data_IF_818746206155
#
_entry.id   IF_818746206155
#
_cell.length_a   1.000
_cell.length_b   1.000
_cell.length_c   1.000
_cell.angle_alpha   90.00
_cell.angle_beta   90.00
_cell.angle_gamma   90.00
#
_symmetry.space_group_name_H-M   'P 1'
#
loop_
_entity.id
_entity.type
_entity.pdbx_description
1 polymer ?
#
# COMPACT_ATOMS: atom_id res chain seq x y z
N UNK A 1 23.36 17.33 14.30
CA UNK A 1 22.96 17.23 12.97
C UNK A 1 22.39 17.56 11.72
N UNK A 2 22.50 17.87 10.63
CA UNK A 2 21.52 18.50 9.56
C UNK A 2 20.50 17.85 9.46
N UNK A 3 19.08 18.06 9.27
CA UNK A 3 17.81 17.72 9.25
C UNK A 3 17.99 16.63 7.87
N UNK A 4 19.06 17.02 6.69
CA UNK A 4 18.69 16.01 5.51
C UNK A 4 19.82 14.79 6.13
N UNK A 5 20.47 14.81 7.07
CA UNK A 5 21.97 13.68 7.01
C UNK A 5 20.83 12.47 8.05
N UNK A 6 19.87 13.19 8.75
CA UNK A 6 18.89 12.73 9.88
C UNK A 6 17.78 11.57 9.29
N UNK A 7 17.84 12.32 7.59
CA UNK A 7 16.78 11.48 6.67
C UNK A 7 17.63 10.48 6.29
N UNK A 8 19.00 10.35 5.40
CA UNK A 8 19.82 9.69 4.70
C UNK A 8 20.14 8.28 6.32
N UNK A 9 20.42 9.28 7.23
CA UNK A 9 20.53 8.03 8.19
C UNK A 9 19.47 7.42 8.55
N UNK A 10 18.68 7.85 8.22
CA UNK A 10 16.83 7.33 8.93
C UNK A 10 17.57 5.87 7.57
N UNK A 11 16.98 6.45 6.57
CA UNK A 11 16.99 5.63 4.98
C UNK A 11 18.15 3.93 5.51
N UNK A 12 19.24 4.79 5.73
CA UNK A 12 20.30 3.70 5.87
C UNK A 12 20.00 2.64 7.06
N UNK A 13 19.42 3.23 7.62
CA UNK A 13 19.02 2.33 9.28
C UNK A 13 17.71 0.89 9.14
N UNK A 14 17.10 1.50 7.59
CA UNK A 14 16.23 0.89 6.88
C UNK A 14 16.43 -0.30 6.23
N UNK A 15 17.77 0.16 5.85
CA UNK A 15 18.31 -0.87 4.73
C UNK A 15 18.51 0.01 3.71
N UNK A 16 18.65 1.08 3.21
CA UNK A 16 19.15 1.78 1.79
C UNK A 16 17.50 2.10 0.96
N UNK A 17 16.32 1.51 1.73
CA UNK A 17 14.92 2.27 1.36
C UNK A 17 14.27 2.15 2.55
N UNK A 18 13.16 3.08 1.87
CA UNK A 18 11.90 3.35 3.23
C UNK A 18 10.86 4.01 2.45
N UNK A 19 10.11 4.11 3.25
CA UNK A 19 8.80 4.81 2.72
C UNK A 19 8.67 5.81 3.01
N UNK A 20 8.02 7.03 3.01
CA UNK A 20 7.94 7.94 3.61
C UNK A 20 7.26 8.40 4.72
N UNK A 21 6.03 7.32 5.32
CA UNK A 21 5.89 7.01 5.85
C UNK A 21 6.27 6.74 7.23
N UNK A 22 7.27 5.32 6.78
CA UNK A 22 8.47 4.94 7.83
C UNK A 22 9.71 5.97 7.82
N UNK A 23 9.51 7.29 7.25
CA UNK A 23 10.38 8.31 7.16
C UNK A 23 9.67 9.04 7.99
N UNK A 24 8.66 9.34 7.69
CA UNK A 24 8.00 10.53 9.03
C UNK A 24 7.96 10.08 10.71
N UNK A 25 7.83 8.71 10.62
CA UNK A 25 7.80 8.09 11.62
C UNK A 25 9.47 8.17 12.40
N UNK A 26 10.41 7.62 11.91
CA UNK A 26 11.93 6.84 11.88
C UNK A 26 13.00 8.35 12.16
N UNK A 27 12.39 9.21 11.60
CA UNK A 27 13.48 10.37 11.30
C UNK A 27 13.66 10.89 13.14
N UNK A 28 12.27 10.75 13.77
CA UNK A 28 12.27 11.72 15.10
C UNK A 28 12.98 10.59 16.15
N UNK A 29 13.10 9.60 16.10
CA UNK A 29 14.39 9.19 16.82
C UNK A 29 15.50 8.83 16.67
N UNK A 30 16.04 9.90 15.72
CA UNK A 30 17.48 10.17 16.21
C UNK A 30 17.78 11.47 16.26
N UNK A 31 18.33 11.19 18.24
CA UNK A 31 18.37 12.14 19.07
C UNK A 31 19.19 13.81 18.78
N UNK A 32 20.18 13.24 18.13
CA UNK A 32 21.28 14.30 17.22
C UNK A 32 20.81 15.30 16.46
N UNK A 33 19.36 15.34 16.06
CA UNK A 33 18.76 16.07 14.89
C UNK A 33 17.52 16.72 15.55
N UNK A 34 17.35 18.20 15.45
CA UNK A 34 16.28 18.97 15.71
C UNK A 34 15.41 19.67 15.29
N UNK A 35 14.13 19.03 14.91
CA UNK A 35 13.44 19.72 13.80
C UNK A 35 12.62 21.02 14.71
N UNK A 36 12.83 22.05 14.14
CA UNK A 36 12.70 23.17 14.97
C UNK A 36 11.54 23.59 14.09
N UNK A 37 11.18 22.96 12.84
CA UNK A 37 9.57 23.50 12.28
C UNK A 37 8.30 23.24 12.49
N UNK A 38 7.64 23.60 12.33
CA UNK A 38 5.98 23.62 12.57
C UNK A 38 5.80 22.28 11.59
N UNK A 39 6.29 22.50 10.29
CA UNK A 39 5.59 20.67 9.51
C UNK A 39 7.19 20.47 8.69
N UNK A 40 7.38 19.54 10.44
CA UNK A 40 8.43 18.68 9.47
C UNK A 40 8.31 17.58 8.23
N UNK A 41 7.36 17.16 8.27
CA UNK A 41 6.31 16.09 7.71
C UNK A 41 6.76 16.99 6.24
N UNK A 42 6.54 18.17 5.85
CA UNK A 42 6.75 18.44 4.36
C UNK A 42 8.04 19.12 4.60
N UNK A 43 9.15 19.60 5.51
CA UNK A 43 10.64 19.12 4.84
C UNK A 43 11.21 17.74 5.02
N UNK A 44 11.01 16.76 5.10
CA UNK A 44 11.04 15.82 5.16
C UNK A 44 10.96 14.75 3.45
N UNK A 45 9.80 15.73 3.41
CA UNK A 45 9.02 15.16 1.40
C UNK A 45 9.92 15.91 1.04
N UNK A 46 10.13 17.12 1.33
CA UNK A 46 10.96 18.46 0.23
C UNK A 46 13.01 17.61 0.03
N UNK A 47 12.92 17.17 1.77
CA UNK A 47 14.65 16.62 1.46
C UNK A 47 14.32 15.25 0.65
N UNK A 48 13.62 14.62 0.81
CA UNK A 48 13.92 13.21 -0.57
C UNK A 48 13.44 13.68 -1.47
N UNK A 49 12.88 14.81 -2.22
CA UNK A 49 12.80 14.93 -3.59
C UNK A 49 13.75 15.92 -4.02
N UNK A 50 14.32 16.38 -3.10
CA UNK A 50 16.07 17.73 -3.38
C UNK A 50 17.28 16.93 -2.84
N UNK A 51 17.48 16.09 -2.52
CA UNK A 51 18.89 15.44 -2.27
C UNK A 51 19.01 14.78 -2.89
N UNK A 52 20.23 14.97 -4.04
CA UNK A 52 20.83 14.77 -4.50
C UNK A 52 21.20 12.74 -4.02
N UNK A 53 21.57 12.56 -3.09
CA UNK A 53 21.96 11.28 -2.51
C UNK A 53 20.59 10.32 -2.25
N UNK A 54 19.67 10.77 -2.41
CA UNK A 54 18.12 9.81 -2.62
C UNK A 54 17.60 10.15 -4.14
N UNK A 55 17.27 8.61 -4.69
CA UNK A 55 16.65 8.63 -5.70
C UNK A 55 15.00 7.94 -5.23
N UNK A 56 13.91 8.34 -5.65
CA UNK A 56 12.76 7.60 -5.76
C UNK A 56 12.55 6.75 -6.92
N UNK A 57 11.88 5.88 -6.13
CA UNK A 57 11.66 4.10 -7.12
C UNK A 57 10.29 4.08 -7.22
N UNK A 58 9.20 4.65 -5.99
CA UNK A 58 8.59 4.69 -6.76
C UNK A 58 7.50 6.00 -5.77
N UNK A 59 6.15 6.29 -6.04
CA UNK A 59 5.41 7.17 -5.45
C UNK A 59 5.19 7.01 -3.79
N UNK A 60 5.93 7.75 -2.81
CA UNK A 60 6.12 7.41 -1.79
C UNK A 60 7.42 6.43 -0.98
N UNK A 61 7.98 5.74 -1.88
CA UNK A 61 9.79 4.65 -1.73
C UNK A 61 10.64 5.40 -2.27
N UNK A 62 11.87 5.56 -1.29
CA UNK A 62 12.79 6.62 -2.00
C UNK A 62 13.79 5.62 -1.33
N UNK A 63 15.11 5.29 -1.54
CA UNK A 63 16.47 4.89 -1.77
C UNK A 63 17.44 5.82 -1.95
N UNK A 64 18.41 5.37 -1.47
CA UNK A 64 19.60 5.79 -1.35
C UNK A 64 21.18 5.34 -2.39
N UNK A 65 21.22 6.54 -3.38
CA UNK A 65 22.00 6.13 -4.70
C UNK A 65 23.14 5.25 -4.43
N UNK A 66 24.08 5.44 -3.59
CA UNK A 66 25.32 4.51 -2.98
C UNK A 66 25.09 2.80 -2.87
N UNK A 67 23.36 2.55 -2.67
CA UNK A 67 22.79 1.43 -2.76
C UNK A 67 21.46 1.07 -3.91
N UNK A 68 22.61 1.77 -4.60
CA UNK A 68 21.14 1.45 -5.78
C UNK A 68 21.04 0.20 -6.51
N UNK A 69 22.47 0.10 -7.05
CA UNK A 69 22.48 -1.64 -7.29
C UNK A 69 22.25 -3.05 -6.30
N UNK A 70 22.13 -2.58 -5.19
CA UNK A 70 21.65 -3.71 -4.25
C UNK A 70 20.14 -3.38 -4.27
N UNK A 71 19.52 -2.32 -4.08
CA UNK A 71 17.99 -1.79 -4.05
C UNK A 71 17.43 -2.89 -5.32
N UNK A 72 18.12 -2.36 -6.70
CA UNK A 72 18.09 -3.47 -7.71
C UNK A 72 18.00 -4.71 -7.81
N UNK A 73 18.70 -5.56 -6.94
CA UNK A 73 18.90 -6.87 -6.54
C UNK A 73 17.84 -7.25 -6.27
N UNK A 74 17.18 -6.61 -5.07
CA UNK A 74 16.43 -7.08 -4.27
C UNK A 74 15.21 -6.69 -4.56
N UNK A 75 14.68 -6.32 -5.99
CA UNK A 75 13.76 -5.74 -6.44
C UNK A 75 13.00 -4.60 -6.10
N UNK A 76 13.70 -3.93 -5.86
CA UNK A 76 13.41 -2.31 -6.01
C UNK A 76 13.57 -1.51 -7.07
N UNK A 77 12.85 -1.58 -8.24
CA UNK A 77 13.28 -1.51 -9.64
C UNK A 77 12.51 -0.25 -9.73
N UNK A 78 13.25 0.98 -10.20
CA UNK A 78 12.37 2.09 -10.84
C UNK A 78 11.77 1.83 -12.05
N UNK A 79 10.34 2.39 -12.07
CA UNK A 79 9.74 2.08 -13.09
C UNK A 79 10.07 3.08 -14.38
N UNK A 80 10.64 2.20 -15.92
CA UNK A 80 10.74 2.99 -16.79
C UNK A 80 9.58 2.70 -17.92
N UNK A 81 9.75 3.24 -18.96
CA UNK A 81 8.98 3.02 -19.95
C UNK A 81 9.57 1.37 -20.84
N UNK A 82 10.42 1.35 -20.19
CA UNK A 82 11.49 0.27 -20.79
C UNK A 82 10.46 -1.66 -20.13
N UNK A 83 10.32 -0.70 -19.15
CA UNK A 83 10.09 -2.15 -17.98
C UNK A 83 8.78 -2.18 -17.37
N UNK A 84 7.65 -1.21 -17.36
CA UNK A 84 6.80 -0.94 -17.15
C UNK A 84 5.65 -2.13 -16.94
N UNK A 85 6.10 -2.61 -18.24
CA UNK A 85 5.00 -4.24 -18.68
C UNK A 85 5.49 -5.31 -18.04
N UNK A 86 6.72 -5.67 -17.91
CA UNK A 86 7.43 -6.62 -16.86
C UNK A 86 7.00 -7.42 -15.88
N UNK A 87 6.80 -8.28 -16.14
CA UNK A 87 5.90 -9.60 -14.91
C UNK A 87 6.29 -8.98 -13.30
N UNK A 88 8.11 -9.20 -13.57
CA UNK A 88 8.53 -8.31 -12.32
C UNK A 88 8.08 -7.11 -11.60
N UNK A 89 7.82 -6.05 -12.47
CA UNK A 89 7.64 -4.72 -12.25
C UNK A 89 5.89 -4.59 -12.01
N UNK A 90 4.80 -5.51 -12.30
CA UNK A 90 3.51 -5.74 -12.45
C UNK A 90 3.30 -6.18 -10.82
N UNK A 91 4.06 -7.60 -10.79
CA UNK A 91 3.72 -7.99 -9.25
C UNK A 91 4.77 -6.74 -7.99
N UNK A 92 5.57 -6.60 -8.60
CA UNK A 92 6.37 -5.40 -7.69
C UNK A 92 5.06 -4.50 -7.29
N UNK A 93 4.59 -3.47 -8.40
CA UNK A 93 3.58 -2.65 -8.44
C UNK A 93 2.18 -3.28 -7.61
N UNK A 94 2.08 -4.49 -7.34
CA UNK A 94 0.93 -4.96 -7.25
C UNK A 94 1.01 -4.79 -5.64
N UNK A 95 1.96 -6.12 -5.28
CA UNK A 95 2.22 -5.97 -3.68
C UNK A 95 2.75 -4.91 -2.93
N UNK A 96 3.25 -3.59 -3.86
CA UNK A 96 3.57 -2.47 -2.99
C UNK A 96 2.33 -1.76 -3.06
N UNK A 97 1.48 -1.82 -3.76
CA UNK A 97 0.00 -1.05 -3.35
C UNK A 97 -1.27 -1.72 -2.69
N UNK A 98 -1.18 -3.14 -1.98
CA UNK A 98 -1.32 -3.64 -1.51
C UNK A 98 -0.93 -3.32 0.34
N UNK A 99 0.94 -3.65 0.30
CA UNK A 99 0.97 -2.98 1.15
C UNK A 99 1.29 -1.61 1.89
N UNK A 100 0.81 -0.85 0.83
CA UNK A 100 0.75 0.59 1.47
C UNK A 100 -0.99 0.22 1.98
N UNK A 101 -1.53 -0.22 1.30
CA UNK A 101 -3.32 0.32 2.10
C UNK A 101 -3.27 -0.59 3.11
N UNK A 102 -2.59 -1.75 3.69
CA UNK A 102 -2.44 -2.08 4.75
C UNK A 102 -2.07 -1.43 5.68
N UNK A 103 -0.77 -0.73 5.82
CA UNK A 103 -0.13 -0.31 6.29
C UNK A 103 -1.30 1.44 6.74
N UNK A 104 -2.09 2.12 5.69
CA UNK A 104 -2.80 2.71 6.22
C UNK A 104 -3.61 2.62 6.79
N UNK A 105 -4.69 1.14 6.66
CA UNK A 105 -5.83 1.10 7.27
C UNK A 105 -5.27 0.64 8.67
N UNK A 106 -4.09 -0.31 9.13
CA UNK A 106 -3.32 0.11 10.10
C UNK A 106 -3.31 1.24 11.21
N UNK A 107 -2.81 2.27 10.48
CA UNK A 107 -2.56 3.64 11.20
C UNK A 107 -3.75 4.25 11.62
N UNK A 108 -5.21 3.65 10.69
CA UNK A 108 -6.67 4.46 10.90
C UNK A 108 -7.13 3.57 11.85
N UNK A 109 -6.55 2.73 12.60
CA UNK A 109 -7.06 1.77 13.36
C UNK A 109 -8.46 0.72 12.72
N UNK A 110 -8.21 0.43 11.63
CA UNK A 110 -9.15 -0.73 10.86
C UNK A 110 -8.15 -2.01 11.22
N UNK A 111 -9.13 -2.91 11.14
CA UNK A 111 -8.22 -4.35 10.99
C UNK A 111 -8.26 -4.47 9.13
N UNK A 112 -7.11 -5.20 9.18
CA UNK A 112 -6.60 -5.45 7.74
C UNK A 112 -6.69 -6.86 6.64
N UNK A 113 -7.08 -6.98 6.15
CA UNK A 113 -7.23 -8.43 5.15
C UNK A 113 -6.60 -8.62 4.23
N UNK A 114 -5.57 -9.86 3.95
CA UNK A 114 -5.21 -9.73 2.51
C UNK A 114 -5.93 -11.51 1.71
N UNK A 115 -5.85 -11.81 1.05
CA UNK A 115 -5.97 -12.79 0.17
C UNK A 115 -4.55 -14.20 0.63
N UNK A 116 -5.10 -14.92 0.68
CA UNK A 116 -4.11 -16.08 0.79
C UNK A 116 -3.21 -16.50 -0.10
N UNK A 117 -3.75 -16.14 -1.30
CA UNK A 117 -2.34 -16.25 -2.83
C UNK A 117 -1.23 -14.76 -2.87
N UNK A 118 -1.70 -14.01 -1.76
CA UNK A 118 -0.91 -13.19 -2.04
C UNK A 118 -0.09 -12.63 -0.44
N UNK A 119 -0.38 -13.92 0.33
CA UNK A 119 0.35 -13.49 1.76
C UNK A 119 1.43 -13.46 1.80
N UNK A 120 2.50 -14.59 1.15
CA UNK A 120 3.83 -14.69 1.16
C UNK A 120 4.45 -13.85 0.17
N UNK A 121 3.58 -12.67 -0.48
CA UNK A 121 4.36 -11.59 -1.70
C UNK A 121 4.89 -10.48 -0.67
N UNK A 122 5.86 -9.64 -1.00
CA UNK A 122 7.14 -8.78 -0.45
C UNK A 122 6.34 -7.28 -0.55
N UNK A 123 6.32 -6.75 0.41
CA UNK A 123 6.19 -4.98 0.41
C UNK A 123 7.52 -5.08 1.00
N UNK A 124 8.28 -4.14 0.40
CA UNK A 124 9.54 -3.72 0.94
C UNK A 124 10.73 -5.00 1.39
N UNK A 125 10.87 -4.83 3.00
CA UNK A 125 11.26 -6.50 3.26
C UNK A 125 10.86 -7.27 4.38
N UNK A 126 9.53 -6.92 4.51
CA UNK A 126 8.36 -7.50 4.93
C UNK A 126 7.33 -8.67 4.57
N UNK A 127 6.53 -9.87 4.64
CA UNK A 127 6.04 -10.14 3.81
C UNK A 127 4.44 -9.37 4.32
N UNK A 128 3.20 -9.47 3.18
CA UNK A 128 2.24 -8.48 3.14
C UNK A 128 1.46 -9.35 4.79
N UNK A 129 1.66 -10.84 5.03
CA UNK A 129 1.00 -11.33 5.96
C UNK A 129 1.54 -10.91 7.50
N UNK A 130 2.35 -10.05 7.59
CA UNK A 130 3.37 -9.40 8.35
C UNK A 130 2.67 -8.27 8.88
N UNK A 131 2.02 -7.56 7.87
CA UNK A 131 1.26 -6.25 7.76
C UNK A 131 -0.11 -6.25 8.27
N UNK A 132 -0.89 -7.12 7.71
CA UNK A 132 -2.27 -7.78 7.92
C UNK A 132 -2.42 -8.04 9.27
N UNK A 133 -3.60 -7.14 10.13
CA UNK A 133 -3.76 -7.29 11.21
C UNK A 133 -4.53 -9.20 10.94
N UNK A 134 -5.59 -9.19 10.14
CA UNK A 134 -6.10 -10.75 10.65
C UNK A 134 -5.82 -11.48 9.92
N UNK A 135 -5.37 -12.83 10.16
CA UNK A 135 -4.73 -13.91 9.25
C UNK A 135 -5.73 -14.80 8.88
N UNK A 136 -7.33 -14.13 9.19
CA UNK A 136 -8.63 -15.27 8.51
C UNK A 136 -9.24 -14.02 8.64
N UNK A 137 -10.22 -14.02 6.98
CA UNK A 137 -11.62 -13.18 6.64
C UNK A 137 -12.40 -13.83 7.93
N UNK A 138 -13.14 -12.42 8.41
CA UNK A 138 -14.40 -12.60 9.54
C UNK A 138 -15.76 -13.21 8.75
N UNK A 139 -16.03 -14.16 9.63
CA UNK A 139 -17.49 -14.19 9.26
C UNK A 139 -18.61 -13.16 9.07
N UNK A 140 -18.44 -12.53 8.62
CA UNK A 140 -19.62 -11.07 8.62
C UNK A 140 -20.96 -10.91 7.21
N UNK A 141 -20.82 -12.49 6.76
CA UNK A 141 -22.17 -12.19 6.14
C UNK A 141 -22.52 -14.60 5.54
N UNK A 142 -23.00 -14.59 4.95
CA UNK A 142 -23.01 -16.07 3.90
C UNK A 142 -21.92 -16.55 3.31
N UNK A 143 -21.22 -17.91 3.85
CA UNK A 143 -20.05 -18.40 3.27
C UNK A 143 -20.09 -17.93 1.82
N UNK A 144 -20.70 -18.30 0.82
CA UNK A 144 -20.76 -17.63 -0.41
C UNK A 144 -20.15 -16.30 -0.93
N UNK A 145 -20.71 -15.07 0.00
CA UNK A 145 -20.14 -13.68 0.10
C UNK A 145 -19.15 -13.52 0.74
N UNK A 146 -18.38 -14.66 1.57
CA UNK A 146 -17.44 -14.71 2.57
C UNK A 146 -15.99 -14.92 1.39
N UNK A 147 -16.60 -15.82 0.76
CA UNK A 147 -15.06 -16.76 0.06
C UNK A 147 -15.56 -15.75 -1.48
N UNK A 148 -16.72 -15.02 -1.55
CA UNK A 148 -16.36 -13.98 -2.57
C UNK A 148 -15.32 -13.07 -2.15
N UNK A 149 -15.47 -12.43 -1.18
CA UNK A 149 -14.97 -11.27 -0.42
C UNK A 149 -13.46 -11.58 0.22
N UNK A 150 -13.39 -13.10 -0.04
CA UNK A 150 -11.74 -13.21 -0.16
C UNK A 150 -10.52 -13.07 -1.42
N UNK A 151 -11.38 -12.99 -2.08
CA UNK A 151 -10.65 -12.63 -3.34
C UNK A 151 -10.34 -11.52 -3.63
N UNK A 152 -10.78 -10.49 -2.64
CA UNK A 152 -10.43 -8.67 -2.90
C UNK A 152 -9.21 -8.55 -2.51
N UNK A 153 -7.96 -8.12 -2.99
CA UNK A 153 -6.80 -7.63 -3.22
C UNK A 153 -6.52 -6.98 -1.70
N UNK A 154 -7.59 -5.87 -1.02
CA UNK A 154 -7.25 -5.72 0.50
C UNK A 154 -8.60 -4.89 0.98
N UNK A 155 -8.90 -5.46 2.11
CA UNK A 155 -10.37 -5.36 2.84
C UNK A 155 -10.27 -4.74 4.31
N UNK A 156 -10.54 -3.52 4.46
CA UNK A 156 -10.46 -3.21 5.91
C UNK A 156 -11.90 -3.25 6.55
N UNK A 157 -11.33 -3.55 7.83
CA UNK A 157 -12.73 -3.93 9.03
C UNK A 157 -12.85 -3.47 10.08
N UNK A 158 -13.85 -2.63 10.17
CA UNK A 158 -14.53 -1.96 11.61
C UNK A 158 -14.65 -2.72 11.86
N UNK A 159 -14.20 -2.26 13.93
CA UNK A 159 -15.00 -3.60 14.70
C UNK A 159 -16.31 -2.48 15.51
N UNK A 160 -17.33 -3.39 15.35
CA UNK A 160 -18.75 -2.95 16.04
C UNK A 160 -19.34 -3.74 17.16
N UNK A 161 -19.81 -2.94 17.96
CA UNK A 161 -20.28 -3.52 19.33
C UNK A 161 -22.12 -3.66 19.14
N UNK A 162 -22.39 -4.68 19.08
CA UNK A 162 -24.05 -6.04 19.38
C UNK A 162 -23.74 -6.37 20.79
N UNK A 163 -25.13 -6.21 21.53
CA UNK A 163 -25.09 -7.01 22.52
C UNK A 163 -23.90 -7.82 23.12
N UNK A 164 -23.10 -6.38 23.40
CA UNK A 164 -21.72 -6.94 24.34
C UNK A 164 -20.71 -7.86 23.44
N UNK A 165 -21.28 -8.02 22.04
CA UNK A 165 -20.19 -8.96 20.81
C UNK A 165 -20.00 -8.13 20.50
N UNK A 166 -18.14 -8.01 19.88
CA UNK A 166 -17.26 -7.11 19.14
C UNK A 166 -17.69 -8.08 17.53
N UNK A 167 -18.20 -7.83 16.22
CA UNK A 167 -18.19 -8.03 14.95
C UNK A 167 -17.15 -7.18 14.42
N UNK A 168 -16.77 -8.11 13.13
CA UNK A 168 -16.17 -7.24 12.05
C UNK A 168 -16.81 -6.96 11.10
N UNK A 169 -16.80 -6.11 10.49
CA UNK A 169 -17.81 -5.54 9.47
C UNK A 169 -17.01 -5.30 8.24
N UNK A 170 -17.37 -5.32 7.17
CA UNK A 170 -16.21 -4.51 5.46
C UNK A 170 -16.51 -2.89 6.00
N UNK A 171 -15.59 -2.05 6.14
CA UNK A 171 -15.68 -0.72 6.14
C UNK A 171 -15.40 -0.41 4.43
N UNK A 172 -13.96 -1.30 4.06
CA UNK A 172 -13.72 -0.84 2.36
C UNK A 172 -13.15 -2.21 1.86
N UNK A 173 -13.81 -2.08 0.49
CA UNK A 173 -12.40 -3.15 -0.66
C UNK A 173 -11.72 -2.18 -1.41
N UNK A 174 -10.76 -2.79 -1.79
CA UNK A 174 -10.03 -2.13 -2.65
C UNK A 174 -9.20 -3.59 -3.83
N UNK A 175 -9.52 -3.16 -5.12
CA UNK A 175 -8.82 -3.68 -5.39
C UNK A 175 -8.04 -3.16 -6.71
N UNK A 176 -6.43 -3.78 -6.74
CA UNK A 176 -5.17 -3.06 -7.27
C UNK A 176 -4.83 -3.59 -8.65
N UNK A 177 -5.64 -2.62 -9.89
CA UNK A 177 -5.22 -2.69 -10.85
C UNK A 177 -4.42 -2.19 -11.96
N UNK A 178 -3.04 -2.83 -12.34
CA UNK A 178 -2.26 -2.22 -12.89
C UNK A 178 -1.83 -2.25 -14.62
N UNK A 179 -2.19 -3.74 -14.65
CA UNK A 179 -2.38 -4.08 -15.95
C UNK A 179 -3.60 -5.39 -16.13
N UNK A 180 -4.27 -5.45 -15.36
CA UNK A 180 -5.14 -6.47 -15.20
C UNK A 180 -6.86 -5.79 -16.07
N UNK A 181 -7.58 -6.59 -16.22
CA UNK A 181 -8.78 -5.56 -16.92
C UNK A 181 -9.35 -5.26 -16.08
N UNK A 182 -10.12 -4.44 -15.55
CA UNK A 182 -10.74 -3.51 -14.58
C UNK A 182 -12.30 -4.25 -14.80
N UNK A 183 -12.38 -4.91 -15.75
CA UNK A 183 -14.00 -4.95 -15.63
C UNK A 183 -14.10 -6.63 -14.70
N UNK A 184 -12.81 -7.60 -14.46
CA UNK A 184 -13.54 -8.74 -13.39
C UNK A 184 -13.06 -7.72 -11.99
N UNK A 185 -12.66 -6.30 -11.60
CA UNK A 185 -12.54 -6.04 -10.26
C UNK A 185 -14.23 -5.28 -10.34
N UNK A 186 -14.72 -4.69 -11.21
CA UNK A 186 -16.38 -4.62 -11.29
C UNK A 186 -17.28 -5.60 -11.50
N UNK A 187 -17.11 -6.57 -11.86
CA UNK A 187 -17.69 -7.74 -11.11
C UNK A 187 -17.51 -8.76 -9.69
N UNK A 188 -16.58 -8.65 -9.38
CA UNK A 188 -16.47 -8.70 -7.84
C UNK A 188 -17.01 -7.51 -7.15
N UNK A 189 -17.13 -6.41 -7.24
CA UNK A 189 -17.75 -5.56 -6.37
C UNK A 189 -19.48 -5.53 -6.67
N UNK A 190 -19.79 -5.83 -8.35
CA UNK A 190 -21.47 -6.26 -8.38
C UNK A 190 -22.08 -7.62 -7.67
N UNK A 191 -21.32 -8.40 -7.59
CA UNK A 191 -21.11 -9.57 -6.55
C UNK A 191 -21.30 -9.22 -4.83
N UNK A 192 -20.93 -8.04 -4.27
CA UNK A 192 -20.66 -7.51 -3.17
C UNK A 192 -21.74 -6.33 -3.00
N UNK A 193 -22.74 -5.67 -3.99
CA UNK A 193 -23.54 -4.42 -4.09
C UNK A 193 -24.19 -4.29 -2.93
N UNK A 194 -24.57 -5.16 -2.27
CA UNK A 194 -25.39 -5.64 -1.38
C UNK A 194 -24.94 -4.74 0.11
N UNK A 195 -23.90 -4.57 0.13
CA UNK A 195 -23.22 -4.66 1.51
C UNK A 195 -22.75 -3.06 1.59
N UNK A 196 -23.11 -2.30 2.41
CA UNK A 196 -22.98 -0.48 2.82
C UNK A 196 -21.26 -0.49 2.96
N UNK A 197 -20.38 -0.68 1.94
CA UNK A 197 -18.82 -0.64 1.81
C UNK A 197 -18.20 0.43 0.98
N UNK A 198 -17.83 0.83 1.38
CA UNK A 198 -16.71 1.73 0.08
C UNK A 198 -15.92 0.57 -0.98
N UNK A 199 -15.92 1.11 -1.88
CA UNK A 199 -15.28 -0.03 -3.02
C UNK A 199 -14.36 1.04 -3.47
N UNK A 200 -12.81 0.65 -3.96
CA UNK A 200 -12.16 1.40 -4.77
C UNK A 200 -11.50 0.75 -5.60
N UNK A 201 -11.09 0.94 -6.86
CA UNK A 201 -10.13 0.44 -7.71
C UNK A 201 -8.77 1.29 -7.82
N UNK A 202 -7.67 1.22 -7.14
CA UNK A 202 -6.27 1.68 -7.15
C UNK A 202 -5.56 0.86 -8.58
N UNK A 203 -5.32 2.32 -9.22
CA UNK A 203 -4.89 2.50 -10.90
C UNK A 203 -4.12 3.62 -11.00
N UNK A 204 -3.33 3.18 -12.06
CA UNK A 204 -2.39 4.59 -12.72
C UNK A 204 -4.05 5.86 -13.25
N UNK A 205 -3.40 7.02 -13.14
CA UNK A 205 -4.23 7.56 -13.90
C UNK A 205 -4.95 7.60 -15.27
N UNK A 206 -3.39 6.95 -16.20
CA UNK A 206 -4.14 6.96 -17.39
C UNK A 206 -4.85 5.60 -17.42
N UNK A 207 -5.78 5.14 -16.60
CA UNK A 207 -6.19 3.63 -16.68
C UNK A 207 -8.01 4.78 -16.69
N UNK A 208 -8.31 5.93 -15.70
CA UNK A 208 -8.90 6.20 -15.91
C UNK A 208 -10.11 6.73 -16.68
N UNK A 209 -9.93 7.02 -18.22
CA UNK A 209 -11.24 6.47 -19.22
C UNK A 209 -11.60 5.32 -19.37
N UNK A 210 -11.00 4.12 -19.41
CA UNK A 210 -11.04 2.67 -19.13
C UNK A 210 -12.06 2.53 -17.94
N UNK A 211 -11.72 3.11 -17.00
CA UNK A 211 -12.55 3.01 -15.91
C UNK A 211 -14.00 3.79 -16.39
N UNK A 212 -13.94 4.93 -16.47
CA UNK A 212 -15.13 5.42 -16.72
C UNK A 212 -15.99 5.04 -17.65
N UNK A 213 -15.38 4.31 -19.09
CA UNK A 213 -16.09 3.65 -19.86
C UNK A 213 -17.06 2.45 -19.63
N UNK A 214 -16.43 1.62 -18.58
CA UNK A 214 -16.65 0.40 -18.04
C UNK A 214 -17.69 0.51 -17.00
N UNK A 215 -17.92 1.69 -16.35
CA UNK A 215 -18.89 1.77 -15.73
C UNK A 215 -19.99 2.14 -16.16
N UNK A 216 -20.06 3.23 -17.37
CA UNK A 216 -21.17 3.67 -18.01
C UNK A 216 -21.66 2.58 -18.46
N UNK A 217 -21.44 1.41 -19.12
CA UNK A 217 -21.88 -0.01 -19.65
C UNK A 217 -22.75 -0.55 -18.87
N UNK A 218 -22.16 -0.39 -17.77
CA UNK A 218 -23.24 -1.30 -16.29
C UNK A 218 -24.26 -0.88 -15.71
N UNK A 219 -24.68 0.17 -16.01
CA UNK A 219 -25.79 1.25 -15.77
C UNK A 219 -26.92 1.02 -16.67
#
# INVERSE_FOLDING_TARGET
MKQYEAVILTIERLGGVATLGELNHEVFKIEDCEWKTKTPFASIRRIVQQNKEIYKIKPGLYGLMKYKKENERNGFIEETEKNKDSEEMIVFNHSYYQGLLLEIGNLKKLDTFIPNQDKNRKFINRKLCDLSSLKKIPEFSYPEIIKRSSTIDVIWFENRLFDDNEIKLPHSFFEVEHSTDIQNSLLKYNDLQNFYTEMFIVADEVRKQEFEKKISYSA
#
